data_IF_409719300259
#
_entry.id   IF_409719300259
#
_cell.length_a   1.000
_cell.length_b   1.000
_cell.length_c   1.000
_cell.angle_alpha   90.00
_cell.angle_beta   90.00
_cell.angle_gamma   90.00
#
_symmetry.space_group_name_H-M   'P 1'
#
loop_
_entity.id
_entity.type
_entity.pdbx_description
1 polymer ?
#
# COMPACT_ATOMS: atom_id res chain seq x y z
N UNK A 1 44.03 -29.37 -17.06
CA UNK A 1 43.62 -28.30 -16.88
C UNK A 1 42.04 -28.71 -16.75
N UNK A 2 41.91 -28.80 -15.34
CA UNK A 2 40.21 -28.82 -14.88
C UNK A 2 39.95 -28.02 -13.70
N UNK A 3 40.58 -27.35 -13.50
CA UNK A 3 41.06 -26.36 -12.07
C UNK A 3 40.62 -25.21 -12.31
N UNK A 4 40.60 -24.36 -13.84
CA UNK A 4 39.88 -23.43 -13.97
C UNK A 4 38.61 -22.72 -14.85
N UNK A 5 37.91 -23.96 -15.22
CA UNK A 5 36.44 -23.82 -15.68
C UNK A 5 35.38 -23.14 -13.88
N UNK A 6 35.76 -23.63 -13.02
CA UNK A 6 34.87 -23.88 -11.98
C UNK A 6 34.81 -22.11 -11.14
N UNK A 7 36.05 -21.18 -11.19
CA UNK A 7 36.09 -19.92 -10.90
C UNK A 7 35.36 -19.28 -11.56
N UNK A 8 34.77 -19.18 -13.65
CA UNK A 8 33.89 -17.92 -13.45
C UNK A 8 32.76 -18.43 -13.27
N UNK A 9 32.43 -19.59 -12.93
CA UNK A 9 30.45 -19.81 -12.94
C UNK A 9 29.93 -19.10 -11.60
N UNK A 10 31.16 -18.95 -10.04
CA UNK A 10 30.69 -18.48 -9.72
C UNK A 10 30.57 -16.78 -9.27
N UNK A 11 31.34 -16.15 -9.96
CA UNK A 11 30.91 -14.80 -10.50
C UNK A 11 30.11 -14.29 -11.01
N UNK A 12 29.13 -15.35 -11.89
CA UNK A 12 27.88 -14.84 -12.58
C UNK A 12 26.37 -14.34 -11.67
N UNK A 13 26.94 -15.63 -10.92
CA UNK A 13 25.52 -15.55 -9.89
C UNK A 13 25.40 -14.63 -8.86
N UNK A 14 26.36 -14.02 -8.56
CA UNK A 14 26.35 -12.71 -7.47
C UNK A 14 25.64 -11.82 -7.88
N UNK A 15 25.50 -11.37 -9.69
CA UNK A 15 24.91 -9.96 -10.04
C UNK A 15 23.33 -10.09 -10.06
N UNK A 16 22.67 -11.16 -10.11
CA UNK A 16 21.55 -11.13 -9.93
C UNK A 16 20.27 -11.32 -8.92
N UNK A 17 21.02 -11.48 -7.49
CA UNK A 17 19.73 -11.66 -6.28
C UNK A 17 19.91 -10.35 -5.09
N UNK A 18 19.86 -9.16 -5.28
CA UNK A 18 19.36 -7.98 -4.69
C UNK A 18 18.64 -6.85 -5.50
N UNK A 19 17.78 -6.96 -5.57
CA UNK A 19 16.39 -6.29 -6.41
C UNK A 19 16.16 -6.60 -4.90
N UNK A 20 16.40 -5.07 -4.40
CA UNK A 20 15.77 -4.98 -2.80
C UNK A 20 14.47 -5.01 -3.29
N UNK A 21 13.45 -5.92 -2.23
CA UNK A 21 11.68 -5.49 -2.43
C UNK A 21 11.62 -4.35 -2.93
N UNK A 22 10.96 -4.43 -3.76
CA UNK A 22 9.80 -3.37 -4.21
C UNK A 22 9.58 -3.10 -2.71
N UNK A 23 9.90 -2.50 -1.76
CA UNK A 23 8.91 -1.52 -0.73
C UNK A 23 8.01 -1.13 -1.38
N UNK A 24 6.83 -1.46 -1.50
CA UNK A 24 5.43 -0.74 -1.78
C UNK A 24 5.67 0.28 -0.96
N UNK A 25 5.58 1.62 -1.23
CA UNK A 25 5.45 2.89 -0.22
C UNK A 25 4.64 2.97 0.76
N UNK A 26 4.87 1.98 2.13
CA UNK A 26 3.89 1.79 3.09
C UNK A 26 3.91 3.24 4.05
N UNK A 27 4.80 3.97 3.57
CA UNK A 27 5.36 5.44 4.36
C UNK A 27 4.61 6.47 3.89
N UNK A 28 3.87 6.28 3.22
CA UNK A 28 3.33 7.78 2.76
C UNK A 28 2.27 8.39 4.01
N UNK A 29 1.46 7.72 5.17
CA UNK A 29 0.98 8.41 6.04
C UNK A 29 2.00 8.76 7.16
N UNK A 30 1.80 9.99 7.86
CA UNK A 30 2.68 10.35 9.24
C UNK A 30 1.63 11.53 9.71
N UNK A 31 2.13 10.83 11.16
CA UNK A 31 0.89 11.24 12.25
C UNK A 31 1.99 12.37 13.20
N UNK A 32 1.04 12.99 13.86
CA UNK A 32 1.53 13.92 14.43
C UNK A 32 0.58 14.21 15.83
N UNK A 33 0.79 14.51 17.32
CA UNK A 33 0.35 14.97 18.00
C UNK A 33 0.15 16.55 17.99
N UNK A 34 1.44 17.21 17.77
CA UNK A 34 1.57 18.62 18.04
C UNK A 34 1.67 19.36 16.62
N UNK A 35 1.38 18.54 15.19
CA UNK A 35 1.91 19.51 14.15
C UNK A 35 3.06 19.85 13.90
N UNK A 36 4.33 19.24 14.50
CA UNK A 36 5.23 19.36 14.00
C UNK A 36 6.27 18.37 14.02
N UNK A 37 6.07 17.36 14.95
CA UNK A 37 6.70 16.08 15.14
C UNK A 37 5.94 14.91 14.26
N UNK A 38 6.60 14.40 13.49
CA UNK A 38 5.77 13.66 12.63
C UNK A 38 6.50 12.22 12.65
N UNK A 39 5.76 11.14 12.60
CA UNK A 39 5.96 9.69 12.89
C UNK A 39 4.67 8.97 12.07
N UNK A 40 5.04 7.35 11.81
CA UNK A 40 4.45 6.71 11.32
C UNK A 40 3.56 5.72 11.99
N UNK A 41 3.61 6.23 14.00
CA UNK A 41 2.59 5.49 14.61
C UNK A 41 2.56 6.95 15.54
N UNK A 42 1.61 7.16 16.43
CA UNK A 42 1.53 8.29 17.65
C UNK A 42 2.26 7.31 18.66
N UNK A 43 2.74 8.11 19.45
CA UNK A 43 3.83 7.40 20.70
C UNK A 43 2.48 7.25 21.88
N UNK A 44 2.24 6.10 21.51
CA UNK A 44 1.27 5.70 22.34
C UNK A 44 -0.20 6.25 22.03
N UNK A 45 -1.79 5.49 22.32
CA UNK A 45 -3.33 5.69 22.15
C UNK A 45 -3.11 7.01 21.80
N UNK A 46 -4.71 7.17 21.36
CA UNK A 46 -4.86 8.48 21.12
C UNK A 46 -5.77 8.93 22.46
N UNK A 47 -6.49 7.45 22.69
CA UNK A 47 -7.18 7.56 24.15
C UNK A 47 -6.59 7.19 25.14
N UNK A 48 -6.37 7.90 26.51
CA UNK A 48 -5.85 7.68 27.55
C UNK A 48 -6.44 6.25 28.08
N UNK A 49 -5.78 4.84 27.92
CA UNK A 49 -6.09 3.61 27.71
C UNK A 49 -6.34 3.35 29.25
N UNK A 50 -7.50 3.16 29.83
CA UNK A 50 -7.99 2.97 31.61
C UNK A 50 -8.18 3.77 32.04
N UNK A 51 -9.14 5.03 30.97
CA UNK A 51 -10.08 6.22 31.48
C UNK A 51 -11.53 5.49 31.79
N UNK A 52 -11.97 6.01 33.08
CA UNK A 52 -13.44 5.48 33.44
C UNK A 52 -14.72 6.67 32.93
N UNK A 53 -15.25 6.20 32.12
CA UNK A 53 -16.43 7.16 31.62
C UNK A 53 -17.59 6.98 32.53
N UNK A 54 -18.01 8.10 32.78
CA UNK A 54 -19.43 8.27 33.18
C UNK A 54 -20.24 8.78 32.05
N UNK A 55 -21.57 8.10 32.05
CA UNK A 55 -22.92 8.55 31.57
C UNK A 55 -22.55 9.63 31.38
N UNK A 56 -22.66 10.19 30.03
CA UNK A 56 -22.94 11.77 29.60
C UNK A 56 -22.04 12.04 29.24
N UNK A 57 -20.85 11.71 29.53
CA UNK A 57 -19.42 12.08 29.25
C UNK A 57 -19.24 12.37 28.03
N UNK A 58 -18.12 13.24 27.38
CA UNK A 58 -17.53 13.36 25.71
C UNK A 58 -16.43 14.12 26.38
N UNK A 59 -15.52 12.91 25.07
CA UNK A 59 -14.18 13.35 24.80
C UNK A 59 -14.04 13.38 23.42
N UNK A 60 -13.56 14.50 23.00
CA UNK A 60 -12.57 15.24 22.47
C UNK A 60 -11.24 14.51 22.07
N UNK A 61 -10.16 14.12 21.14
CA UNK A 61 -9.50 13.95 20.72
C UNK A 61 -9.00 14.42 19.68
N UNK A 62 -7.67 14.99 19.84
CA UNK A 62 -7.33 15.61 18.33
C UNK A 62 -5.57 15.13 17.84
N UNK A 63 -5.26 14.91 16.44
CA UNK A 63 -4.22 14.35 16.01
C UNK A 63 -3.68 15.37 14.72
N UNK A 64 -2.96 15.35 14.15
CA UNK A 64 -2.43 15.56 12.25
C UNK A 64 -2.04 14.37 11.92
N UNK A 65 -2.84 14.20 10.55
CA UNK A 65 -2.23 13.58 9.55
C UNK A 65 -1.76 14.08 8.62
N UNK A 66 -0.39 13.81 7.45
CA UNK A 66 0.01 14.59 6.76
C UNK A 66 0.50 13.24 5.74
N UNK A 67 0.31 13.50 4.60
CA UNK A 67 0.66 12.89 3.50
C UNK A 67 2.04 13.32 2.60
N UNK A 68 3.16 12.09 3.58
CA UNK A 68 4.31 11.99 2.53
C UNK A 68 4.24 11.31 1.48
N UNK A 69 3.44 10.98 0.61
CA UNK A 69 3.50 10.67 -0.31
C UNK A 69 3.47 11.64 -1.66
N UNK A 70 4.30 11.31 -2.69
CA UNK A 70 4.31 11.95 -4.03
C UNK A 70 2.96 12.30 -5.12
N UNK A 71 2.20 12.16 -4.33
CA UNK A 71 0.62 11.98 -4.89
C UNK A 71 -0.50 12.51 -4.09
N UNK A 72 -0.90 13.40 -4.54
CA UNK A 72 -2.80 13.79 -3.36
C UNK A 72 -3.30 12.72 -3.39
N UNK A 73 -3.67 12.31 -1.94
CA UNK A 73 -4.46 11.07 -1.49
C UNK A 73 -5.78 11.80 -0.94
N UNK A 74 -6.83 10.77 -0.56
CA UNK A 74 -7.76 10.97 -0.45
C UNK A 74 -7.73 10.27 1.18
N UNK A 75 -8.18 10.80 2.18
CA UNK A 75 -8.08 10.02 3.69
C UNK A 75 -9.23 9.69 3.91
N UNK A 76 -9.25 8.34 4.65
CA UNK A 76 -10.53 7.58 5.07
C UNK A 76 -9.56 7.36 6.57
N UNK A 77 -11.03 7.20 7.43
CA UNK A 77 -11.02 6.75 9.13
C UNK A 77 -12.13 5.65 9.10
N UNK A 78 -11.92 4.74 9.70
CA UNK A 78 -12.58 3.77 10.27
C UNK A 78 -12.31 3.26 11.34
N UNK A 79 -13.64 2.97 12.50
CA UNK A 79 -13.32 2.47 13.91
C UNK A 79 -13.50 1.29 14.07
N UNK A 80 -12.56 0.36 14.27
CA UNK A 80 -12.38 -0.76 14.92
C UNK A 80 -12.87 -1.35 15.85
N UNK A 81 -14.08 -2.09 16.59
CA UNK A 81 -14.29 -2.57 17.59
C UNK A 81 -15.02 -3.79 17.74
N UNK A 82 -14.46 -4.75 18.55
CA UNK A 82 -15.21 -6.19 18.62
C UNK A 82 -16.71 -5.46 19.64
N UNK A 83 -16.63 -4.75 20.09
CA UNK A 83 -17.83 -4.51 20.85
C UNK A 83 -18.51 -5.40 21.60
N UNK A 84 -17.95 -5.73 22.75
CA UNK A 84 -18.26 -7.63 23.62
C UNK A 84 -19.31 -6.94 24.00
N UNK A 85 -19.82 -6.01 24.68
CA UNK A 85 -20.85 -5.50 25.21
C UNK A 85 -21.85 -5.11 24.95
N UNK A 86 -22.13 -4.66 23.50
CA UNK A 86 -22.92 -4.41 22.43
C UNK A 86 -23.30 -2.54 23.06
N UNK A 87 -22.28 -1.80 22.97
CA UNK A 87 -22.22 -0.57 23.32
C UNK A 87 -22.71 0.39 22.13
N UNK A 88 -22.27 0.13 20.75
CA UNK A 88 -22.20 0.90 19.62
C UNK A 88 -24.24 -0.17 19.34
N UNK A 89 -24.30 -1.26 19.33
CA UNK A 89 -25.54 -1.73 19.12
C UNK A 89 -26.50 -0.55 19.87
N UNK A 90 -26.25 -0.90 20.83
CA UNK A 90 -27.44 -0.12 21.85
C UNK A 90 -27.92 1.37 21.70
N UNK A 91 -26.73 2.50 21.36
CA UNK A 91 -26.38 2.99 20.77
C UNK A 91 -25.85 4.42 21.79
N UNK A 92 -25.14 3.07 22.90
CA UNK A 92 -25.07 4.10 24.30
C UNK A 92 -23.36 5.03 24.02
N UNK A 93 -22.91 4.14 23.04
CA UNK A 93 -21.53 5.10 22.35
C UNK A 93 -21.78 5.44 21.23
N UNK A 94 -21.58 6.72 20.65
CA UNK A 94 -21.55 7.28 19.20
C UNK A 94 -19.83 7.59 19.25
N UNK A 95 -19.75 7.25 18.35
CA UNK A 95 -17.98 8.07 17.69
C UNK A 95 -18.43 9.12 16.29
N UNK A 96 -18.00 9.94 16.24
CA UNK A 96 -17.69 11.26 15.23
C UNK A 96 -16.38 11.61 15.38
N UNK A 97 -16.61 11.51 13.84
CA UNK A 97 -14.82 12.09 13.51
C UNK A 97 -15.08 13.72 12.46
N UNK A 98 -13.87 14.53 12.35
CA UNK A 98 -14.27 15.50 11.15
C UNK A 98 -12.72 15.86 11.15
N UNK A 99 -12.52 16.30 10.07
CA UNK A 99 -11.06 16.99 9.41
C UNK A 99 -10.68 18.43 8.99
N UNK A 100 -9.61 19.47 9.50
CA UNK A 100 -9.77 20.31 9.37
C UNK A 100 -10.93 21.47 9.89
N UNK A 101 -11.62 21.17 10.93
CA UNK A 101 -12.96 21.97 11.19
C UNK A 101 -13.92 21.45 10.57
N UNK A 102 -13.79 20.92 9.84
CA UNK A 102 -15.15 20.32 8.80
C UNK A 102 -16.75 19.75 9.71
N UNK A 103 -17.40 19.85 9.25
CA UNK A 103 -18.76 18.95 9.98
C UNK A 103 -18.23 17.90 10.62
N UNK A 104 -18.88 17.32 11.50
CA UNK A 104 -19.04 15.79 12.64
C UNK A 104 -19.62 15.01 11.05
N UNK A 105 -18.47 14.03 11.11
CA UNK A 105 -19.59 13.02 10.07
C UNK A 105 -19.33 11.74 11.51
N UNK A 106 -20.51 10.63 11.20
CA UNK A 106 -21.00 9.61 12.04
C UNK A 106 -19.48 8.52 11.27
N UNK A 107 -19.14 7.99 12.38
CA UNK A 107 -18.47 6.65 12.10
C UNK A 107 -18.91 5.79 12.60
N UNK A 108 -19.73 5.19 12.12
CA UNK A 108 -20.84 4.14 12.67
C UNK A 108 -21.11 3.05 11.86
N UNK A 109 -19.78 2.62 11.89
CA UNK A 109 -19.79 1.17 10.88
C UNK A 109 -18.51 0.17 10.80
N UNK A 110 -18.23 -0.16 11.67
CA UNK A 110 -17.53 -1.32 12.25
C UNK A 110 -17.35 -2.25 11.28
N UNK A 111 -16.48 -1.48 10.19
CA UNK A 111 -15.47 -2.44 8.75
C UNK A 111 -15.51 -1.43 7.59
N UNK A 112 -16.15 -0.57 7.63
CA UNK A 112 -16.63 0.25 6.26
C UNK A 112 -15.18 1.38 6.82
N UNK A 113 -14.53 1.50 5.63
CA UNK A 113 -13.40 2.62 5.62
C UNK A 113 -14.18 4.25 5.76
N UNK A 114 -15.01 5.02 6.25
CA UNK A 114 -15.31 6.15 5.78
C UNK A 114 -14.35 7.37 5.57
N UNK A 115 -14.66 8.15 4.27
CA UNK A 115 -14.07 9.02 3.84
C UNK A 115 -14.78 10.07 4.58
N UNK A 116 -13.54 10.78 5.27
CA UNK A 116 -13.60 12.56 6.01
C UNK A 116 -13.39 12.83 5.19
N UNK A 117 -12.52 12.97 3.86
CA UNK A 117 -12.20 14.26 3.26
C UNK A 117 -12.72 14.07 1.64
N UNK A 118 -13.48 15.21 1.38
CA UNK A 118 -13.75 15.68 0.27
C UNK A 118 -13.16 15.90 -0.76
N UNK A 119 -11.86 16.54 -0.14
CA UNK A 119 -10.84 16.95 -1.09
C UNK A 119 -9.89 16.05 -0.99
N UNK A 120 -8.45 15.82 -2.01
CA UNK A 120 -7.71 14.93 -1.54
C UNK A 120 -6.70 16.31 -0.71
N UNK A 121 -6.02 15.57 0.03
CA UNK A 121 -4.74 15.55 0.79
C UNK A 121 -3.77 15.90 0.20
N UNK A 122 -2.88 17.30 -0.14
CA UNK A 122 -2.13 17.52 -0.90
C UNK A 122 -0.99 16.89 -0.41
N UNK A 123 0.47 16.42 -1.50
CA UNK A 123 1.65 16.37 -0.72
C UNK A 123 2.59 16.73 -0.26
N UNK A 124 2.89 16.59 0.72
CA UNK A 124 3.21 17.07 1.76
C UNK A 124 2.10 17.75 2.48
N UNK A 125 1.13 17.83 2.03
CA UNK A 125 -0.11 18.27 2.99
C UNK A 125 -0.77 18.16 4.13
N UNK A 126 -0.97 18.65 5.54
CA UNK A 126 -1.27 18.01 6.60
C UNK A 126 -2.67 18.62 6.79
N UNK A 127 -3.61 17.80 7.84
CA UNK A 127 -4.69 18.14 8.47
C UNK A 127 -5.27 17.83 9.67
N UNK A 128 -5.84 18.49 10.48
CA UNK A 128 -6.10 17.51 11.85
C UNK A 128 -7.10 16.99 12.02
N UNK A 129 -7.23 15.86 12.35
CA UNK A 129 -8.32 14.87 12.68
C UNK A 129 -9.01 15.31 14.04
N UNK A 130 -10.26 15.71 14.28
CA UNK A 130 -10.56 15.02 15.79
C UNK A 130 -11.35 14.13 15.82
N UNK A 131 -11.76 13.49 16.46
CA UNK A 131 -12.70 12.30 17.18
C UNK A 131 -12.52 12.77 17.99
N UNK A 132 -14.21 12.47 17.52
CA UNK A 132 -14.79 13.22 19.95
C UNK A 132 -15.97 11.54 19.74
N UNK A 133 -16.05 11.00 20.95
CA UNK A 133 -16.51 10.04 20.88
C UNK A 133 -17.62 10.54 22.32
N UNK A 134 -18.86 10.46 22.62
CA UNK A 134 -20.00 10.82 23.32
C UNK A 134 -20.37 9.04 24.02
N UNK A 135 -20.62 9.35 25.12
CA UNK A 135 -21.25 8.01 26.08
C UNK A 135 -22.54 8.71 26.68
N UNK A 136 -23.22 8.31 26.02
CA UNK A 136 -25.22 8.55 26.40
C UNK A 136 -25.44 8.46 27.97
N UNK A 137 -26.26 9.16 28.37
CA UNK A 137 -27.13 9.42 29.48
C UNK A 137 -27.50 7.66 29.66
N UNK A 138 -27.38 6.92 30.98
CA UNK A 138 -27.22 5.59 30.70
C UNK A 138 -27.01 5.01 32.47
N UNK A 139 -27.78 3.67 32.99
CA UNK A 139 -27.78 3.56 34.25
C UNK A 139 -26.62 2.98 34.63
N UNK A 140 -26.39 2.56 35.90
CA UNK A 140 -25.94 1.75 36.39
C UNK A 140 -25.16 0.21 35.92
N UNK A 141 -26.21 -0.11 34.96
CA UNK A 141 -25.80 -1.31 34.10
C UNK A 141 -24.54 -1.26 33.47
N UNK A 142 -24.30 0.11 33.12
CA UNK A 142 -22.83 0.81 32.13
C UNK A 142 -21.66 0.38 32.73
N UNK A 143 -21.76 0.60 34.07
CA UNK A 143 -20.29 0.69 35.45
C UNK A 143 -19.17 -0.54 34.83
N UNK A 144 -20.02 -1.67 34.36
CA UNK A 144 -18.57 -2.72 34.11
C UNK A 144 -18.77 -3.12 32.62
N UNK A 145 -18.93 -2.07 31.74
CA UNK A 145 -19.23 -2.78 30.40
C UNK A 145 -17.57 -2.60 29.55
N UNK A 146 -17.21 -2.48 28.73
CA UNK A 146 -15.83 -2.36 28.34
C UNK A 146 -16.08 -2.33 26.53
N UNK A 147 -15.25 -0.74 26.22
CA UNK A 147 -14.95 -1.31 24.64
C UNK A 147 -14.11 -0.70 24.33
N UNK A 148 -13.49 -2.09 23.55
CA UNK A 148 -12.20 -1.65 22.30
C UNK A 148 -12.36 -1.03 21.48
N UNK A 149 -11.50 0.06 21.16
CA UNK A 149 -11.42 1.32 19.98
C UNK A 149 -10.28 1.13 19.55
N UNK A 150 -10.69 0.70 18.28
CA UNK A 150 -9.17 1.05 17.49
C UNK A 150 -9.75 2.18 16.32
N UNK A 151 -8.72 2.43 16.04
CA UNK A 151 -8.84 3.39 14.36
C UNK A 151 -8.10 3.38 13.77
N UNK A 152 -8.23 3.26 12.23
CA UNK A 152 -7.33 2.66 11.14
C UNK A 152 -7.73 4.15 10.11
N UNK A 153 -6.41 4.50 9.74
CA UNK A 153 -6.12 5.38 8.89
C UNK A 153 -5.99 4.91 7.63
N UNK A 154 -6.10 5.81 6.64
CA UNK A 154 -5.33 5.14 5.18
C UNK A 154 -5.85 6.38 4.11
N UNK A 155 -4.84 6.01 3.70
CA UNK A 155 -4.49 7.36 2.14
C UNK A 155 -4.50 6.64 0.78
N UNK A 156 -5.35 7.38 0.32
CA UNK A 156 -5.78 6.38 -0.99
C UNK A 156 -5.02 6.98 -1.78
N UNK A 157 -4.38 6.99 -3.30
CA UNK A 157 -4.05 7.92 -3.90
C UNK A 157 -5.39 8.49 -4.66
N UNK A 158 -5.17 9.79 -4.91
CA UNK A 158 -6.51 10.02 -5.73
C UNK A 158 -6.90 10.15 -7.31
N UNK A 159 -5.32 9.65 -7.93
CA UNK A 159 -5.03 9.80 -8.98
C UNK A 159 -6.01 8.42 -10.24
N UNK A 160 -5.57 7.66 -8.71
CA UNK A 160 -6.46 5.95 -8.97
C UNK A 160 -7.63 6.18 -8.78
N UNK A 161 -8.58 6.81 -9.38
CA UNK A 161 -9.71 7.10 -9.39
C UNK A 161 -10.25 7.36 -10.67
N UNK A 162 -9.79 6.13 -11.02
CA UNK A 162 -10.05 5.61 -12.50
C UNK A 162 -11.94 5.65 -12.95
N UNK A 163 -12.24 6.95 -13.39
CA UNK A 163 -13.30 6.72 -13.73
C UNK A 163 -14.66 5.51 -13.64
N UNK A 164 -15.36 5.01 -12.56
CA UNK A 164 -16.00 3.55 -12.50
C UNK A 164 -17.51 3.95 -13.24
N UNK A 165 -17.59 5.31 -13.72
CA UNK A 165 -18.88 6.29 -14.11
C UNK A 165 -19.08 5.91 -15.60
N UNK A 166 -19.02 4.31 -16.19
CA UNK A 166 -20.01 4.64 -17.39
C UNK A 166 -21.24 4.55 -17.18
N UNK A 167 -21.90 5.72 -17.18
CA UNK A 167 -23.57 6.03 -16.85
C UNK A 167 -23.57 5.36 -18.62
N UNK A 168 -24.54 4.19 -18.56
CA UNK A 168 -25.06 3.30 -19.25
C UNK A 168 -26.32 3.87 -20.05
N UNK A 169 -25.53 4.89 -20.97
CA UNK A 169 -26.73 5.59 -22.30
C UNK A 169 -26.55 4.45 -23.01
N UNK A 170 -27.70 3.27 -22.99
CA UNK A 170 -28.00 2.77 -24.43
C UNK A 170 -28.31 3.28 -25.33
N UNK A 171 -27.31 4.29 -26.30
CA UNK A 171 -27.37 4.07 -27.48
C UNK A 171 -27.94 3.47 -28.44
N UNK A 172 -28.92 2.77 -29.14
CA UNK A 172 -29.44 2.23 -29.62
C UNK A 172 -28.48 2.09 -31.25
N UNK A 173 -28.02 1.12 -31.91
CA UNK A 173 -27.48 1.31 -33.30
C UNK A 173 -26.38 0.63 -33.64
N UNK A 174 -26.44 -0.67 -34.55
CA UNK A 174 -24.83 -1.76 -34.59
C UNK A 174 -24.45 -0.95 -35.44
N UNK A 175 -23.00 -2.00 -35.27
CA UNK A 175 -22.09 -1.57 -36.26
C UNK A 175 -20.74 -2.20 -36.22
N UNK A 176 -20.10 -3.72 -36.71
CA UNK A 176 -18.93 -4.16 -36.97
C UNK A 176 -17.79 -4.72 -35.85
N UNK A 177 -18.12 -5.63 -35.64
CA UNK A 177 -16.90 -6.39 -34.86
C UNK A 177 -15.27 -5.46 -35.25
N UNK A 178 -14.83 -5.29 -34.22
CA UNK A 178 -13.03 -5.22 -34.61
C UNK A 178 -12.32 -5.12 -32.55
N UNK A 179 -11.86 -6.59 -32.49
CA UNK A 179 -11.52 -7.15 -31.00
C UNK A 179 -10.25 -6.16 -31.20
N UNK A 180 -10.43 -4.66 -30.69
CA UNK A 180 -9.13 -3.81 -29.82
C UNK A 180 -9.83 -3.89 -28.55
N UNK A 181 -9.42 -4.65 -27.60
CA UNK A 181 -9.51 -4.27 -26.40
C UNK A 181 -8.17 -4.08 -25.60
N UNK A 182 -8.20 -2.98 -25.52
CA UNK A 182 -7.03 -2.09 -24.88
C UNK A 182 -6.81 -2.44 -23.63
N UNK A 183 -6.31 -3.20 -23.26
CA UNK A 183 -5.89 -3.57 -21.74
C UNK A 183 -5.20 -2.28 -20.68
N UNK A 184 -6.00 -1.66 -19.77
CA UNK A 184 -5.50 -0.69 -18.91
C UNK A 184 -4.05 -0.53 -19.00
N UNK A 185 -3.29 -0.07 -18.65
CA UNK A 185 -1.71 0.25 -18.79
C UNK A 185 -1.18 0.10 -17.47
N UNK A 186 -0.85 -1.25 -17.34
CA UNK A 186 -0.53 -1.40 -15.74
C UNK A 186 0.76 -1.34 -15.70
N UNK A 187 1.48 -0.14 -15.09
CA UNK A 187 2.75 0.63 -14.99
C UNK A 187 3.49 -0.53 -15.00
N UNK A 188 4.34 -1.62 -15.72
CA UNK A 188 5.26 -2.19 -15.26
C UNK A 188 6.39 -0.85 -15.89
N UNK A 189 7.51 -0.68 -15.22
CA UNK A 189 8.52 0.13 -15.67
C UNK A 189 9.31 -0.55 -16.67
N UNK A 190 9.28 -0.22 -17.76
CA UNK A 190 10.01 -0.05 -19.09
C UNK A 190 10.20 -1.29 -19.37
N UNK A 191 9.47 -2.23 -19.73
CA UNK A 191 9.76 -4.04 -20.49
C UNK A 191 10.58 -3.98 -21.84
N UNK A 192 11.25 -2.41 -22.25
CA UNK A 192 12.29 -2.32 -22.88
C UNK A 192 13.83 -2.43 -22.49
N UNK A 193 13.95 -2.54 -21.21
CA UNK A 193 15.13 -2.49 -20.73
C UNK A 193 15.63 -3.81 -20.28
N UNK A 194 14.27 -4.52 -19.88
CA UNK A 194 14.41 -6.34 -19.37
C UNK A 194 14.52 -7.25 -20.83
N UNK A 195 13.71 -6.90 -22.06
CA UNK A 195 14.21 -7.61 -23.06
C UNK A 195 15.65 -7.41 -23.88
N UNK A 196 16.25 -5.93 -24.01
CA UNK A 196 17.88 -5.95 -24.15
C UNK A 196 18.55 -6.49 -22.99
N UNK A 197 18.33 -6.88 -21.71
CA UNK A 197 19.45 -7.32 -20.90
C UNK A 197 18.96 -9.00 -21.18
N UNK A 198 17.50 -9.47 -21.61
CA UNK A 198 17.64 -11.03 -21.96
C UNK A 198 18.34 -11.30 -22.87
N UNK A 199 18.37 -10.44 -24.00
CA UNK A 199 19.18 -11.16 -25.89
C UNK A 199 20.42 -10.70 -25.58
N UNK A 200 21.04 -9.51 -24.96
CA UNK A 200 22.51 -9.95 -24.44
C UNK A 200 22.68 -11.64 -23.68
N UNK A 201 21.73 -12.00 -22.57
CA UNK A 201 22.78 -12.93 -22.10
C UNK A 201 22.14 -13.95 -23.09
N UNK A 202 21.41 -14.14 -24.02
CA UNK A 202 21.38 -15.50 -24.49
C UNK A 202 22.27 -15.06 -25.50
N UNK A 203 22.46 -14.10 -26.52
CA UNK A 203 24.02 -14.02 -27.14
C UNK A 203 24.84 -14.12 -26.29
N UNK A 204 25.51 -13.64 -25.12
CA UNK A 204 26.96 -14.40 -24.51
C UNK A 204 26.80 -15.85 -24.61
N UNK A 205 25.59 -16.26 -23.79
CA UNK A 205 25.56 -18.08 -23.72
C UNK A 205 26.28 -18.73 -25.14
N UNK A 206 25.23 -18.22 -26.12
CA UNK A 206 25.73 -18.77 -27.56
C UNK A 206 26.87 -18.58 -28.26
N UNK A 207 27.63 -18.19 -27.82
CA UNK A 207 28.92 -17.15 -28.56
C UNK A 207 30.14 -17.95 -27.24
N UNK A 208 29.82 -18.31 -25.88
CA UNK A 208 30.68 -19.01 -25.29
C UNK A 208 30.69 -20.68 -25.70
N UNK A 209 29.22 -21.16 -26.04
CA UNK A 209 28.96 -22.43 -26.45
C UNK A 209 29.91 -22.86 -27.66
N UNK A 210 29.58 -22.03 -28.67
CA UNK A 210 30.23 -22.31 -30.02
C UNK A 210 32.31 -22.04 -30.18
N UNK A 211 32.20 -21.21 -28.88
CA UNK A 211 33.75 -21.23 -28.69
C UNK A 211 34.54 -22.15 -28.39
N UNK A 212 34.11 -23.09 -27.26
CA UNK A 212 33.94 -24.39 -26.80
C UNK A 212 33.76 -25.50 -27.83
N UNK A 213 32.89 -25.42 -28.64
CA UNK A 213 33.28 -26.34 -29.38
C UNK A 213 34.81 -26.56 -30.50
N UNK A 214 35.15 -25.77 -31.17
CA UNK A 214 36.19 -25.09 -32.08
C UNK A 214 37.37 -25.63 -31.05
N UNK A 215 37.60 -26.07 -30.09
CA UNK A 215 39.26 -26.51 -28.95
C UNK A 215 39.26 -27.83 -29.20
N UNK A 216 37.93 -28.68 -29.93
CA UNK A 216 38.16 -29.92 -29.66
C UNK A 216 38.48 -30.63 -31.26
N UNK A 217 38.18 -29.79 -31.97
CA UNK A 217 39.18 -30.16 -33.47
C UNK A 217 40.49 -30.20 -34.00
N UNK A 218 41.40 -29.24 -32.93
CA UNK A 218 42.45 -28.86 -33.24
C UNK A 218 43.59 -30.27 -33.36
N UNK A 219 43.09 -31.38 -31.96
CA UNK A 219 43.56 -32.26 -31.40
C UNK A 219 44.15 -33.40 -31.77
N UNK A 220 43.76 -33.91 -33.14
CA UNK A 220 43.79 -35.07 -33.71
C UNK A 220 44.64 -34.89 -35.09
N UNK A 221 45.31 -33.91 -35.22
CA UNK A 221 46.05 -33.93 -36.19
C UNK A 221 47.15 -34.46 -36.87
N UNK A 222 47.82 -34.71 -35.30
CA UNK A 222 49.45 -34.61 -35.12
C UNK A 222 49.99 -36.20 -34.93
N UNK A 223 50.12 -37.24 -35.21
CA UNK A 223 50.65 -38.72 -35.33
C UNK A 223 50.44 -39.40 -36.17
N UNK A 224 51.38 -39.65 -37.51
CA UNK A 224 51.85 -41.19 -37.97
C UNK A 224 52.07 -40.80 -39.25
N UNK A 225 53.59 -40.20 -39.75
CA UNK A 225 54.73 -40.50 -40.48
C UNK A 225 56.30 -40.16 -40.12
N UNK A 226 56.39 -41.95 -40.06
CA UNK A 226 57.62 -42.45 -40.13
C UNK A 226 58.13 -43.87 -39.91
N UNK A 227 58.32 -44.59 -40.74
CA UNK A 227 59.20 -45.88 -41.07
C UNK A 227 59.19 -46.52 -42.04
#
# INVERSE_FOLDING_TARGET
MRRLVVATLLGLLGLLATSPPAAASDQQLELSRDGRSWSHTLGGGVLDTGVRWVPGDTRVVAFHVRNGGETSADFSLATLSDDPDGLFDRGLVTVHARLDGQAWTSVHDLDTDYRLSTEGLPVDGSARVEVRLELADAGNETQHLLLPLDFRLRLTDATVRQDGGTTGGATTGGGSTTPDGVLPATGAPEVRASLLGAAVLVGAGLALVLAGRRREDDEEGTCHATA
#
